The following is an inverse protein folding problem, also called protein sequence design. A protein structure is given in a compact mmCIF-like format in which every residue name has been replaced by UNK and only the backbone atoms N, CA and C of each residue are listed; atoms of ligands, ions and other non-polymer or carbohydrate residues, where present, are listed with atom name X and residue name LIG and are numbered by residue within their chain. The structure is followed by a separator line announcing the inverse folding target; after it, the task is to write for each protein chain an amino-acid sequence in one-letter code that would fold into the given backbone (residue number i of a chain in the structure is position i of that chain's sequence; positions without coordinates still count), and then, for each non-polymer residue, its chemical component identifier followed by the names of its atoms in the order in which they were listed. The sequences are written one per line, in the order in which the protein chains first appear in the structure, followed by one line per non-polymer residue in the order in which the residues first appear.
data_IF_927838383100
#
_entry.id   IF_927838383100
#
_cell.length_a   1.000
_cell.length_b   1.000
_cell.length_c   1.000
_cell.angle_alpha   90.00
_cell.angle_beta   90.00
_cell.angle_gamma   90.00
#
_symmetry.space_group_name_H-M   'P 1'
#
loop_
_entity.id
_entity.type
_entity.pdbx_description
1 polymer ?
#
# COMPACT_ATOMS: atom_id res chain seq x y z
N UNK A 1 -52.57 -29.89 -29.79
CA UNK A 1 -54.39 -29.27 -28.82
C UNK A 1 -53.80 -28.70 -27.22
N UNK A 2 -54.53 -28.02 -26.66
CA UNK A 2 -53.98 -27.49 -25.40
C UNK A 2 -52.79 -26.89 -25.39
N UNK A 3 -52.40 -25.74 -25.04
CA UNK A 3 -53.27 -24.08 -24.76
C UNK A 3 -52.36 -23.36 -24.17
N UNK A 4 -52.40 -22.04 -24.69
CA UNK A 4 -51.48 -21.20 -24.13
C UNK A 4 -51.01 -21.11 -22.23
N UNK A 5 -49.89 -20.60 -21.88
CA UNK A 5 -49.67 -19.32 -21.18
C UNK A 5 -48.10 -18.77 -21.19
N UNK A 6 -48.33 -17.34 -21.69
CA UNK A 6 -47.18 -16.23 -21.97
C UNK A 6 -47.02 -15.81 -20.75
N UNK A 7 -46.09 -15.49 -20.38
CA UNK A 7 -45.18 -14.81 -19.82
C UNK A 7 -44.35 -13.96 -20.78
N UNK A 8 -45.34 -12.39 -21.32
CA UNK A 8 -44.43 -11.47 -21.13
C UNK A 8 -43.27 -10.93 -19.94
N UNK A 9 -42.08 -10.68 -20.05
CA UNK A 9 -41.20 -10.19 -19.28
C UNK A 9 -41.12 -8.32 -19.84
N UNK A 10 -42.11 -7.83 -19.43
CA UNK A 10 -41.15 -6.65 -20.64
C UNK A 10 -39.85 -5.84 -19.80
N UNK A 11 -38.85 -5.21 -20.94
CA UNK A 11 -37.37 -4.79 -21.01
C UNK A 11 -38.36 -3.56 -20.85
N UNK A 12 -38.28 -2.85 -20.06
CA UNK A 12 -38.64 -1.13 -19.87
C UNK A 12 -37.16 -0.33 -20.03
N UNK A 13 -36.85 -0.28 -20.64
CA UNK A 13 -35.57 0.95 -20.83
C UNK A 13 -36.27 2.55 -20.26
N UNK A 14 -35.52 2.64 -18.78
CA UNK A 14 -35.52 4.28 -18.44
C UNK A 14 -34.72 4.67 -19.74
N UNK A 15 -35.36 5.86 -20.42
CA UNK A 15 -34.93 6.47 -20.74
C UNK A 15 -35.26 7.76 -20.01
N UNK A 16 -34.64 7.80 -18.96
CA UNK A 16 -34.64 9.20 -17.63
C UNK A 16 -33.01 9.79 -18.27
N UNK A 17 -32.67 10.57 -18.90
CA UNK A 17 -31.98 11.70 -19.01
C UNK A 17 -31.97 12.80 -17.94
N UNK A 18 -31.25 12.70 -16.89
CA UNK A 18 -31.08 13.80 -15.87
C UNK A 18 -30.09 14.55 -16.45
N UNK A 19 -30.52 15.58 -17.25
CA UNK A 19 -30.12 16.79 -17.52
C UNK A 19 -30.31 17.58 -16.44
N UNK A 20 -29.45 18.01 -15.56
CA UNK A 20 -29.54 19.27 -14.12
C UNK A 20 -29.47 20.15 -15.39
N UNK A 21 -30.51 20.71 -14.87
CA UNK A 21 -31.20 22.14 -15.41
C UNK A 21 -31.03 22.72 -14.09
N UNK A 22 -29.87 24.25 -14.35
CA UNK A 22 -30.02 25.07 -13.42
C UNK A 22 -30.72 26.23 -13.94
N UNK A 23 -32.22 26.28 -13.61
CA UNK A 23 -32.82 27.42 -13.98
C UNK A 23 -33.14 28.39 -12.76
N UNK A 24 -33.62 29.26 -12.28
CA UNK A 24 -33.49 30.65 -11.41
C UNK A 24 -34.60 30.98 -10.11
N UNK A 25 -34.10 30.87 -8.82
CA UNK A 25 -34.15 31.47 -8.39
C UNK A 25 -36.02 32.02 -7.46
N UNK A 26 -36.09 31.33 -6.40
CA UNK A 26 -36.93 32.32 -5.32
C UNK A 26 -37.12 31.75 -4.17
N UNK A 27 -35.74 32.61 -3.27
CA UNK A 27 -36.09 33.74 -2.38
C UNK A 27 -36.77 33.27 -0.30
N UNK A 28 -35.63 33.59 0.18
CA UNK A 28 -35.50 34.32 1.50
C UNK A 28 -34.33 33.93 1.96
N UNK A 29 -33.96 35.58 2.06
CA UNK A 29 -33.49 35.81 3.84
C UNK A 29 -32.16 35.48 4.49
N UNK A 30 -31.24 35.95 3.88
CA UNK A 30 -29.86 36.47 4.82
C UNK A 30 -28.71 36.80 4.48
N UNK A 31 -28.80 38.43 3.93
CA UNK A 31 -27.61 39.18 4.16
C UNK A 31 -26.02 39.12 4.15
N UNK A 32 -25.93 39.98 2.50
CA UNK A 32 -24.72 39.96 2.18
C UNK A 32 -24.51 40.93 1.13
N UNK A 33 -24.71 42.56 1.12
CA UNK A 33 -24.98 43.28 0.23
C UNK A 33 -23.75 43.35 -0.87
N UNK A 34 -24.10 42.80 -2.25
CA UNK A 34 -22.54 43.31 -3.23
C UNK A 34 -23.34 44.29 -4.01
N UNK A 35 -23.28 45.77 -4.10
CA UNK A 35 -23.81 46.30 -5.27
C UNK A 35 -23.40 46.26 -6.33
N UNK A 36 -24.22 45.87 -7.24
CA UNK A 36 -24.10 46.14 -8.52
C UNK A 36 -24.36 47.42 -8.84
N UNK A 37 -22.99 48.59 -9.18
CA UNK A 37 -23.59 50.01 -10.21
C UNK A 37 -24.45 49.49 -11.20
N UNK A 38 -25.17 50.42 -11.18
CA UNK A 38 -26.36 50.64 -12.81
C UNK A 38 -25.85 51.38 -13.75
N UNK A 39 -25.26 50.25 -14.78
CA UNK A 39 -25.12 51.14 -15.95
C UNK A 39 -25.71 51.40 -16.61
N UNK A 40 -25.91 53.04 -15.85
CA UNK A 40 -25.90 53.98 -16.78
C UNK A 40 -24.70 55.06 -16.68
N UNK A 41 -23.91 55.35 -17.29
CA UNK A 41 -23.04 56.18 -17.42
C UNK A 41 -21.85 55.86 -17.96
N UNK A 42 -21.73 56.95 -19.39
CA UNK A 42 -20.64 56.96 -20.33
C UNK A 42 -19.41 57.44 -19.10
N UNK A 43 -19.02 56.63 -19.02
CA UNK A 43 -17.17 56.72 -18.71
C UNK A 43 -16.54 55.91 -19.27
N UNK A 44 -15.71 56.15 -20.60
CA UNK A 44 -14.40 55.57 -21.09
C UNK A 44 -13.44 55.61 -20.04
N UNK A 45 -13.29 54.03 -19.45
CA UNK A 45 -11.94 53.99 -18.81
C UNK A 45 -11.20 52.41 -18.93
N UNK A 46 -10.14 52.50 -19.64
CA UNK A 46 -9.40 51.58 -20.02
C UNK A 46 -9.90 50.55 -19.24
N UNK A 47 -10.72 49.23 -20.37
CA UNK A 47 -10.21 47.97 -20.64
C UNK A 47 -8.78 47.41 -20.71
N UNK A 48 -7.98 47.44 -19.91
CA UNK A 48 -6.36 46.54 -20.31
C UNK A 48 -6.87 45.58 -20.31
N UNK A 49 -7.25 45.10 -22.10
CA UNK A 49 -6.55 44.10 -22.43
C UNK A 49 -5.60 43.07 -21.42
N UNK A 50 -5.61 42.31 -20.89
CA UNK A 50 -4.84 41.53 -20.56
C UNK A 50 -4.05 40.95 -22.06
N UNK A 51 -3.35 41.10 -22.72
CA UNK A 51 -2.90 40.71 -23.58
C UNK A 51 -2.74 39.33 -23.17
N UNK A 52 -3.14 38.52 -23.70
CA UNK A 52 -3.14 36.95 -24.18
C UNK A 52 -1.33 37.15 -24.45
N UNK A 53 -0.93 36.54 -23.48
CA UNK A 53 0.65 36.09 -24.08
C UNK A 53 0.94 35.48 -24.96
N UNK A 54 0.94 36.22 -26.30
CA UNK A 54 1.51 35.18 -27.31
C UNK A 54 2.34 34.16 -26.56
N UNK A 55 1.86 32.96 -26.55
CA UNK A 55 3.17 31.97 -25.87
C UNK A 55 3.61 31.44 -27.27
N UNK A 56 5.56 31.28 -27.78
CA UNK A 56 6.18 30.69 -28.29
C UNK A 56 6.43 28.78 -27.54
N UNK A 57 7.02 28.26 -28.93
CA UNK A 57 7.62 27.37 -28.69
C UNK A 57 9.26 27.48 -28.04
N UNK A 58 9.03 27.32 -26.93
CA UNK A 58 10.46 27.25 -26.00
C UNK A 58 11.50 25.99 -26.34
N UNK A 59 12.22 26.09 -26.53
CA UNK A 59 13.49 25.10 -26.40
C UNK A 59 14.57 25.03 -25.53
N UNK A 60 14.31 25.69 -24.22
CA UNK A 60 14.74 26.00 -23.04
C UNK A 60 14.49 25.12 -22.28
N UNK A 61 14.99 24.40 -21.20
CA UNK A 61 14.59 23.96 -19.86
C UNK A 61 13.85 25.14 -18.89
N UNK A 62 13.17 24.69 -18.41
CA UNK A 62 12.27 25.72 -17.71
C UNK A 62 13.44 25.06 -16.03
N UNK A 63 13.53 26.53 -14.93
CA UNK A 63 14.00 25.39 -13.56
C UNK A 63 13.28 24.70 -12.78
N UNK A 64 13.49 23.90 -12.51
CA UNK A 64 14.34 23.12 -11.93
C UNK A 64 15.14 21.57 -13.03
N UNK A 65 14.40 21.83 -14.36
CA UNK A 65 14.87 20.85 -14.75
C UNK A 65 16.13 21.01 -16.30
N UNK A 66 16.68 19.95 -16.51
CA UNK A 66 18.17 19.79 -17.33
C UNK A 66 18.02 18.43 -18.15
N UNK A 67 18.60 18.52 -19.36
CA UNK A 67 18.73 17.72 -20.00
C UNK A 67 20.73 16.94 -19.48
N UNK A 68 20.14 15.77 -18.72
CA UNK A 68 21.53 15.00 -18.20
C UNK A 68 21.73 14.06 -18.81
N UNK A 69 22.91 13.78 -19.24
CA UNK A 69 22.87 12.38 -20.12
C UNK A 69 23.20 11.66 -18.82
N UNK A 70 22.20 10.13 -19.38
CA UNK A 70 21.68 9.22 -18.68
C UNK A 70 23.20 8.48 -19.10
N UNK A 71 23.75 7.75 -18.07
CA UNK A 71 24.71 6.57 -18.56
C UNK A 71 24.66 5.18 -17.93
N UNK A 72 25.24 4.14 -18.66
CA UNK A 72 24.85 2.54 -17.74
C UNK A 72 26.15 2.53 -17.10
N UNK A 73 26.05 1.53 -15.85
CA UNK A 73 27.28 1.42 -15.18
C UNK A 73 28.56 0.93 -15.86
N UNK A 74 28.17 0.80 -17.31
CA UNK A 74 29.76 0.52 -18.46
C UNK A 74 30.04 2.08 -18.51
N UNK A 75 29.44 3.49 -19.01
CA UNK A 75 29.36 4.61 -18.91
C UNK A 75 29.48 4.55 -20.38
N UNK A 76 27.88 3.47 -21.17
CA UNK A 76 27.49 3.77 -22.07
C UNK A 76 26.62 4.37 -22.16
N UNK A 77 26.21 5.68 -22.93
CA UNK A 77 25.08 6.56 -22.52
C UNK A 77 23.39 5.71 -23.10
N UNK A 78 22.71 5.89 -22.07
CA UNK A 78 21.60 5.54 -21.98
C UNK A 78 20.34 6.08 -22.63
N UNK A 79 20.07 5.81 -24.04
CA UNK A 79 19.13 6.23 -25.01
C UNK A 79 17.76 5.46 -24.61
N UNK A 80 16.36 6.12 -24.79
CA UNK A 80 16.52 7.88 -25.16
C UNK A 80 17.22 9.19 -23.86
N UNK A 81 17.55 9.94 -23.91
CA UNK A 81 17.83 11.35 -23.27
C UNK A 81 16.89 12.35 -23.57
N UNK A 82 15.84 12.70 -22.57
CA UNK A 82 14.68 13.47 -23.01
C UNK A 82 15.24 14.91 -22.91
N UNK A 83 15.23 15.52 -24.04
CA UNK A 83 15.31 16.85 -23.43
C UNK A 83 14.36 17.78 -21.94
N UNK A 84 15.18 18.23 -20.89
CA UNK A 84 14.55 18.80 -20.28
C UNK A 84 14.02 17.27 -19.39
N UNK A 85 13.89 16.38 -19.36
CA UNK A 85 13.74 15.25 -18.69
C UNK A 85 14.30 14.83 -17.24
N UNK A 86 15.24 15.66 -16.71
CA UNK A 86 15.89 15.31 -15.52
C UNK A 86 15.55 16.46 -14.14
N UNK A 87 15.06 16.34 -13.13
CA UNK A 87 14.45 17.36 -12.41
C UNK A 87 15.82 17.65 -11.69
N UNK A 88 16.91 18.35 -11.45
CA UNK A 88 17.56 19.17 -10.44
C UNK A 88 16.98 19.26 -9.28
N UNK A 89 16.08 19.60 -8.71
CA UNK A 89 15.56 20.06 -7.45
C UNK A 89 15.52 18.22 -7.10
N UNK A 90 15.32 17.11 -7.75
CA UNK A 90 15.12 16.07 -6.68
C UNK A 90 15.43 14.89 -7.28
N UNK A 91 16.20 14.65 -8.47
CA UNK A 91 16.97 13.41 -8.93
C UNK A 91 18.43 13.29 -7.98
N UNK A 92 18.13 12.10 -7.09
CA UNK A 92 18.93 11.70 -6.44
C UNK A 92 20.75 11.49 -7.20
N UNK A 93 20.88 11.43 -8.68
CA UNK A 93 21.82 11.05 -9.43
C UNK A 93 22.45 12.37 -10.34
N UNK A 94 21.34 13.26 -10.10
CA UNK A 94 21.94 14.61 -10.60
C UNK A 94 20.97 16.06 -9.87
N UNK A 95 21.35 15.93 -8.36
CA UNK A 95 21.06 16.79 -7.56
C UNK A 95 21.77 18.31 -7.60
N UNK A 96 20.59 19.23 -7.93
CA UNK A 96 21.09 20.96 -8.53
C UNK A 96 22.07 20.67 -9.56
N UNK A 97 22.55 19.59 -10.24
CA UNK A 97 23.51 19.86 -11.48
C UNK A 97 23.59 18.51 -11.78
N UNK A 98 23.67 17.93 -13.18
CA UNK A 98 24.01 17.16 -14.12
C UNK A 98 25.37 16.46 -13.44
N UNK A 99 24.73 14.95 -13.30
CA UNK A 99 25.99 14.72 -12.67
C UNK A 99 26.52 14.46 -11.30
N UNK A 100 25.39 15.05 -10.43
CA UNK A 100 26.01 15.33 -8.92
C UNK A 100 25.10 14.23 -7.80
N UNK A 101 25.85 13.48 -8.19
CA UNK A 101 25.06 12.31 -7.23
C UNK A 101 25.20 12.44 -6.13
N UNK A 102 24.02 12.30 -5.31
CA UNK A 102 24.21 12.41 -3.66
C UNK A 102 24.72 11.36 -2.63
N UNK A 103 24.79 9.53 -3.44
CA UNK A 103 25.36 8.61 -3.28
C UNK A 103 24.58 7.92 -2.55
N UNK A 104 24.41 6.25 -2.52
CA UNK A 104 24.17 5.48 -1.80
C UNK A 104 25.10 5.36 -0.19
N UNK A 105 24.98 6.27 0.54
CA UNK A 105 25.96 5.92 1.77
C UNK A 105 25.21 4.57 2.85
N UNK A 106 24.79 3.97 2.00
CA UNK A 106 24.70 2.32 2.81
C UNK A 106 23.62 1.59 3.33
N UNK A 107 23.37 0.92 3.85
CA UNK A 107 22.66 0.14 4.44
C UNK A 107 23.50 -0.26 5.75
N UNK A 108 25.13 0.16 5.47
CA UNK A 108 25.91 -0.35 6.41
C UNK A 108 25.88 0.92 7.62
N UNK A 109 25.27 1.86 7.41
CA UNK A 109 25.56 3.31 8.85
C UNK A 109 23.55 3.46 9.13
N UNK A 110 22.78 2.80 8.81
CA UNK A 110 21.86 2.77 8.68
C UNK A 110 20.71 4.46 8.27
N UNK A 111 21.48 5.12 6.90
CA UNK A 111 21.27 6.58 6.48
C UNK A 111 21.00 6.62 5.29
N UNK A 112 20.06 6.69 5.10
CA UNK A 112 19.36 7.28 3.75
C UNK A 112 19.89 8.47 3.01
N UNK A 113 19.88 8.55 1.74
CA UNK A 113 20.34 9.79 0.84
C UNK A 113 19.03 10.59 0.25
N UNK A 114 18.99 11.84 0.18
CA UNK A 114 17.38 12.05 -0.61
C UNK A 114 17.96 13.56 -1.51
N UNK A 115 17.49 13.54 -2.73
CA UNK A 115 17.80 14.99 -2.96
C UNK A 115 16.37 16.00 -2.96
N UNK A 116 16.74 17.51 -2.16
CA UNK A 116 15.66 18.26 -1.96
C UNK A 116 16.13 19.59 -2.15
N UNK A 117 14.96 20.32 -3.40
CA UNK A 117 16.19 21.79 -3.59
C UNK A 117 16.97 21.44 -4.51
N UNK A 118 17.68 20.59 -5.08
CA UNK A 118 18.65 20.65 -5.67
C UNK A 118 19.74 20.23 -4.61
N UNK A 119 19.66 19.82 -3.57
CA UNK A 119 20.59 19.98 -2.79
C UNK A 119 20.51 18.05 -2.07
N UNK A 120 21.40 17.57 -1.69
CA UNK A 120 21.49 16.67 -1.16
C UNK A 120 21.25 16.59 0.57
N UNK A 121 20.09 15.98 0.74
CA UNK A 121 20.56 15.78 2.37
C UNK A 121 20.20 14.56 2.61
N UNK A 122 21.04 13.46 3.89
CA UNK A 122 21.22 12.57 4.26
C UNK A 122 19.82 12.52 5.95
N UNK A 123 19.60 11.53 5.82
CA UNK A 123 18.28 11.16 6.46
C UNK A 123 18.68 9.83 7.48
N UNK A 124 18.23 9.57 9.01
CA UNK A 124 18.02 8.35 9.10
C UNK A 124 17.09 7.31 8.47
N UNK A 125 17.41 6.27 8.34
CA UNK A 125 16.51 5.23 7.68
C UNK A 125 15.65 4.15 9.16
N UNK A 126 14.79 4.03 8.52
CA UNK A 126 13.57 2.81 9.77
C UNK A 126 13.71 3.49 11.33
N UNK A 127 13.20 4.96 11.59
CA UNK A 127 13.53 5.73 12.65
C UNK A 127 14.77 4.97 13.81
N UNK A 128 15.45 4.87 13.03
CA UNK A 128 17.19 4.89 14.02
C UNK A 128 17.10 6.30 14.03
N UNK A 129 18.08 6.26 15.42
CA UNK A 129 18.42 7.63 15.79
C UNK A 129 19.79 7.72 15.63
N UNK A 130 20.29 9.18 15.41
CA UNK A 130 21.42 9.58 15.20
C UNK A 130 21.55 10.68 16.59
N UNK A 131 22.14 10.19 17.43
CA UNK A 131 22.29 10.14 19.05
C UNK A 131 23.68 10.90 19.89
N UNK A 132 24.20 11.03 18.49
CA UNK A 132 26.20 12.24 18.28
C UNK A 132 25.96 13.36 17.52
N UNK A 133 24.56 13.14 16.92
CA UNK A 133 24.24 14.81 15.93
C UNK A 133 25.68 14.40 14.44
N UNK A 134 26.59 13.44 14.38
CA UNK A 134 27.11 13.06 13.14
C UNK A 134 26.82 12.18 12.64
N UNK A 135 25.94 12.73 11.01
CA UNK A 135 25.34 11.28 10.32
C UNK A 135 26.44 11.12 9.54
N UNK A 136 27.66 11.25 9.56
CA UNK A 136 28.78 10.76 8.56
C UNK A 136 29.37 9.27 9.38
N UNK A 137 29.02 8.92 10.68
CA UNK A 137 28.98 7.54 11.02
C UNK A 137 27.91 6.83 11.60
N UNK A 138 26.49 7.56 11.07
CA UNK A 138 25.25 6.44 11.11
C UNK A 138 24.29 7.03 12.18
N UNK A 139 23.16 6.29 11.89
CA UNK A 139 22.18 6.30 12.89
C UNK A 139 21.91 5.26 13.50
N UNK A 140 22.69 5.43 14.53
CA UNK A 140 23.82 4.10 15.20
C UNK A 140 22.77 3.16 16.61
N UNK A 141 21.81 4.33 16.87
CA UNK A 141 20.95 3.67 17.95
C UNK A 141 19.64 3.37 17.68
N UNK A 142 18.77 2.45 17.71
CA UNK A 142 17.94 1.86 17.76
C UNK A 142 16.51 2.19 19.01
N UNK A 143 15.34 3.00 18.74
CA UNK A 143 14.74 3.21 20.00
C UNK A 143 14.06 2.26 20.52
N UNK A 144 13.83 0.82 19.32
CA UNK A 144 12.86 0.41 20.27
C UNK A 144 13.50 -0.84 20.82
N UNK A 145 14.59 -0.80 20.67
CA UNK A 145 15.29 -1.88 21.28
C UNK A 145 16.72 -1.99 22.33
N UNK A 146 17.45 -0.65 21.66
CA UNK A 146 18.60 0.13 22.37
C UNK A 146 18.73 -0.01 23.48
N UNK A 147 18.91 -0.57 24.88
CA UNK A 147 18.81 -0.53 26.19
C UNK A 147 19.71 0.99 26.42
N UNK A 148 20.71 1.79 25.58
CA UNK A 148 21.47 2.98 25.88
C UNK A 148 20.34 4.34 25.69
N UNK A 149 19.75 3.47 24.34
CA UNK A 149 18.10 4.94 23.70
C UNK A 149 17.12 4.73 23.33
N UNK A 150 16.68 3.45 24.78
CA UNK A 150 14.58 3.19 24.28
C UNK A 150 13.84 4.46 24.60
N UNK A 151 13.19 4.85 23.49
CA UNK A 151 12.29 5.21 23.01
C UNK A 151 12.69 6.94 23.20
N UNK A 152 14.45 6.81 23.07
CA UNK A 152 14.90 8.42 22.13
C UNK A 152 16.69 8.47 22.70
N UNK A 153 17.11 9.24 22.33
CA UNK A 153 19.02 9.21 22.55
C UNK A 153 19.03 9.14 24.39
N UNK A 154 19.85 8.70 24.85
CA UNK A 154 20.18 8.54 26.18
C UNK A 154 18.98 8.27 27.09
N UNK A 155 18.04 8.03 26.40
CA UNK A 155 16.87 7.40 27.19
C UNK A 155 17.23 5.88 28.25
N UNK A 156 18.33 6.03 28.62
CA UNK A 156 18.84 4.57 29.15
C UNK A 156 18.16 3.96 30.11
N UNK A 157 18.02 2.50 30.31
CA UNK A 157 17.33 2.38 30.95
C UNK A 157 18.15 1.44 32.26
N UNK A 158 17.50 1.23 33.39
CA UNK A 158 18.45 0.83 34.62
C UNK A 158 18.94 -0.39 33.79
N UNK A 159 20.62 -0.54 34.89
CA UNK A 159 21.11 -1.84 34.49
C UNK A 159 20.59 -3.65 34.64
N UNK A 160 20.72 -3.48 33.89
CA UNK A 160 20.39 -4.78 33.43
C UNK A 160 18.24 -5.09 32.95
N UNK A 161 17.89 -4.13 32.84
CA UNK A 161 16.32 -3.58 32.30
C UNK A 161 16.48 -3.40 31.00
N UNK A 162 15.91 -4.79 30.32
CA UNK A 162 15.71 -4.17 28.32
C UNK A 162 15.08 -2.99 27.96
N UNK A 163 14.93 -2.87 26.32
CA UNK A 163 14.16 -2.27 25.88
C UNK A 163 13.16 -2.59 25.45
N UNK A 164 11.92 -2.65 25.64
CA UNK A 164 10.81 -3.05 24.95
C UNK A 164 10.15 -2.48 24.09
N UNK A 165 10.08 -2.71 23.02
CA UNK A 165 8.96 -1.61 21.97
C UNK A 165 9.05 -0.22 22.56
N UNK A 166 10.39 0.33 22.87
CA UNK A 166 10.57 2.05 23.16
C UNK A 166 10.64 2.18 24.46
N UNK A 167 10.97 1.20 25.37
CA UNK A 167 10.19 1.33 27.28
C UNK A 167 10.83 0.76 27.89
N UNK A 168 11.54 0.49 28.91
CA UNK A 168 12.83 0.09 30.11
C UNK A 168 12.01 -0.83 30.76
N UNK A 169 11.79 -1.84 30.67
CA UNK A 169 11.53 -3.16 31.35
C UNK A 169 9.57 -3.65 31.25
N UNK A 170 8.78 -4.01 32.10
CA UNK A 170 7.81 -4.20 31.95
C UNK A 170 6.85 -3.58 32.27
N UNK A 171 5.75 -3.29 32.02
CA UNK A 171 4.97 -2.80 32.78
C UNK A 171 4.35 -3.74 34.03
N UNK A 172 3.86 -2.85 35.03
CA UNK A 172 3.53 -3.43 36.61
C UNK A 172 2.62 -4.48 36.03
N UNK A 173 3.24 -5.40 36.88
CA UNK A 173 2.52 -6.68 36.94
C UNK A 173 2.55 -7.86 35.92
N UNK A 174 3.48 -7.20 35.11
CA UNK A 174 4.55 -8.26 34.36
C UNK A 174 5.86 -8.48 34.59
N UNK A 175 6.31 -9.44 34.43
CA UNK A 175 7.91 -9.68 34.32
C UNK A 175 8.18 -9.89 32.99
N UNK A 176 9.43 -9.60 33.06
CA UNK A 176 10.01 -9.75 31.70
C UNK A 176 10.87 -11.16 30.91
N UNK A 177 10.15 -11.99 30.35
CA UNK A 177 10.48 -12.97 29.99
C UNK A 177 10.80 -13.22 28.56
N UNK A 178 12.35 -13.58 28.59
CA UNK A 178 13.22 -13.09 27.15
C UNK A 178 12.97 -11.86 26.55
N UNK A 179 12.49 -10.81 26.85
CA UNK A 179 12.22 -9.64 26.09
C UNK A 179 10.50 -9.58 25.99
N UNK A 180 9.84 -10.44 26.48
CA UNK A 180 8.63 -9.68 26.77
C UNK A 180 8.19 -10.13 27.53
N UNK A 181 7.35 -9.30 27.97
CA UNK A 181 6.23 -8.62 28.97
C UNK A 181 5.37 -9.80 29.37
N UNK A 182 4.99 -11.00 30.26
CA UNK A 182 4.35 -11.35 30.76
C UNK A 182 3.56 -11.75 31.91
N UNK A 183 2.48 -12.32 32.29
CA UNK A 183 1.37 -12.19 33.61
C UNK A 183 2.14 -13.76 34.12
N UNK A 184 2.61 -14.03 35.11
CA UNK A 184 3.19 -15.18 35.36
C UNK A 184 2.13 -15.54 36.59
N UNK A 185 0.90 -15.03 36.53
CA UNK A 185 -0.13 -15.42 37.32
C UNK A 185 -1.44 -16.32 36.05
N UNK A 186 -1.23 -15.78 35.36
CA UNK A 186 -2.51 -16.55 34.05
C UNK A 186 -2.06 -16.77 32.72
N UNK A 187 -0.90 -16.42 32.81
CA UNK A 187 0.18 -16.78 31.26
C UNK A 187 0.94 -18.41 31.34
N UNK A 188 0.34 -19.26 30.70
CA UNK A 188 0.15 -20.66 30.37
C UNK A 188 1.53 -21.34 29.73
N UNK A 189 2.39 -20.54 29.41
CA UNK A 189 3.91 -20.75 28.80
C UNK A 189 4.72 -20.28 30.37
N UNK A 190 4.48 -19.44 31.41
CA UNK A 190 5.44 -18.39 31.90
C UNK A 190 4.06 -18.62 33.34
N UNK A 191 3.93 -19.63 33.66
CA UNK A 191 3.14 -19.24 35.43
C UNK A 191 4.26 -20.02 35.90
N UNK A 192 4.03 -18.97 37.34
CA UNK A 192 4.84 -18.65 38.23
C UNK A 192 6.47 -18.46 38.30
N UNK A 193 7.23 -18.65 37.01
CA UNK A 193 8.30 -18.12 36.62
C UNK A 193 8.00 -17.62 34.86
N UNK A 194 9.60 -17.07 34.43
CA UNK A 194 9.92 -17.32 33.09
C UNK A 194 10.24 -18.30 32.45
N UNK A 195 9.51 -18.62 31.15
CA UNK A 195 9.88 -20.54 30.54
C UNK A 195 9.08 -21.62 31.20
N UNK A 196 7.82 -20.96 32.66
CA UNK A 196 7.24 -22.38 33.00
C UNK A 196 6.05 -22.64 32.48
N UNK A 197 6.69 -22.96 31.67
CA UNK A 197 5.45 -23.70 30.89
C UNK A 197 4.52 -24.75 31.62
N UNK A 198 3.07 -24.77 31.51
CA UNK A 198 2.09 -25.80 32.13
C UNK A 198 2.27 -27.51 31.78
N UNK A 199 2.44 -27.04 30.63
CA UNK A 199 2.65 -28.31 29.93
C UNK A 199 4.02 -29.55 30.40
N UNK A 200 4.78 -28.32 30.12
CA UNK A 200 6.34 -28.81 31.02
C UNK A 200 6.30 -29.26 32.40
N UNK A 201 5.65 -28.62 33.20
CA UNK A 201 5.49 -28.51 34.76
C UNK A 201 3.99 -28.72 35.01
N UNK A 202 3.49 -30.27 35.00
CA UNK A 202 2.21 -30.64 35.47
C UNK A 202 2.21 -30.75 36.91
N UNK A 203 1.41 -30.77 37.52
CA UNK A 203 1.19 -30.60 39.29
C UNK A 203 1.31 -31.81 39.67
N UNK A 204 2.29 -31.84 40.78
CA UNK A 204 2.71 -33.09 41.08
C UNK A 204 1.99 -34.07 41.47
N UNK A 205 0.63 -34.19 41.99
CA UNK A 205 -0.49 -35.04 42.68
C UNK A 205 -1.18 -35.47 40.96
N UNK A 206 -1.02 -34.91 39.67
CA UNK A 206 -2.07 -34.74 38.73
C UNK A 206 -1.59 -36.10 38.18
N UNK A 207 -2.44 -36.64 37.56
CA UNK A 207 -2.19 -37.72 36.61
C UNK A 207 -2.03 -37.27 35.18
N UNK A 208 -1.79 -37.87 34.19
CA UNK A 208 -1.67 -37.39 33.17
C UNK A 208 -2.88 -36.64 32.42
N UNK A 209 -2.91 -35.30 31.61
CA UNK A 209 -4.51 -34.68 31.67
C UNK A 209 -4.80 -35.38 30.72
N UNK A 210 -6.24 -35.81 30.71
CA UNK A 210 -6.93 -36.43 29.35
C UNK A 210 -6.74 -35.79 28.21
N UNK A 211 -7.05 -36.27 26.91
CA UNK A 211 -6.92 -36.00 26.01
C UNK A 211 -7.21 -34.85 25.29
N UNK A 212 -6.19 -33.89 24.68
CA UNK A 212 -6.62 -32.78 24.03
C UNK A 212 -6.71 -31.70 25.43
N UNK A 213 -6.66 -32.00 26.35
CA UNK A 213 -6.23 -31.26 28.03
C UNK A 213 -5.52 -30.54 28.17
N UNK A 214 -4.76 -29.59 29.03
CA UNK A 214 -4.06 -29.28 29.40
C UNK A 214 -3.76 -28.53 30.74
N UNK A 215 -2.75 -28.17 31.14
CA UNK A 215 -3.05 -27.66 32.46
C UNK A 215 -2.60 -26.37 32.06
N UNK A 216 -3.55 -25.28 33.00
CA UNK A 216 -3.14 -24.17 32.74
C UNK A 216 -2.85 -23.31 34.33
N UNK A 217 -2.69 -21.69 34.26
CA UNK A 217 -2.24 -21.15 34.92
C UNK A 217 -3.17 -20.37 35.88
N UNK A 218 -3.08 -20.89 37.46
CA UNK A 218 -4.04 -19.99 38.42
C UNK A 218 -3.13 -19.74 39.28
N UNK A 219 -3.08 -18.45 39.56
CA UNK A 219 -2.32 -18.00 40.84
C UNK A 219 -0.90 -18.33 40.61
N UNK A 220 -0.44 -18.07 39.57
CA UNK A 220 1.03 -18.69 39.31
C UNK A 220 1.69 -20.21 39.61
N UNK A 221 0.41 -21.39 39.80
CA UNK A 221 0.23 -22.49 39.52
C UNK A 221 -0.19 -22.58 38.77
N UNK A 222 0.15 -24.25 37.95
CA UNK A 222 -0.56 -25.08 37.07
C UNK A 222 -1.10 -26.19 37.64
N UNK A 223 -2.29 -25.79 37.51
CA UNK A 223 -3.16 -26.49 38.52
C UNK A 223 -4.82 -26.54 37.65
N UNK A 224 -5.24 -25.73 37.01
CA UNK A 224 -6.40 -25.76 36.37
C UNK A 224 -6.19 -27.11 34.90
N UNK A 225 -7.60 -27.66 34.67
CA UNK A 225 -7.61 -28.24 33.20
C UNK A 225 -8.18 -27.80 32.46
N UNK A 226 -7.57 -27.48 31.12
CA UNK A 226 -8.97 -26.80 29.83
C UNK A 226 -8.42 -27.62 28.30
N UNK A 227 -9.29 -27.45 27.95
CA UNK A 227 -8.97 -28.03 26.57
C UNK A 227 -7.69 -27.24 25.93
N UNK A 228 -6.88 -28.05 25.36
CA UNK A 228 -6.03 -27.09 24.96
C UNK A 228 -6.48 -26.44 23.36
N UNK A 229 -6.09 -25.09 23.59
CA UNK A 229 -6.15 -24.04 22.82
C UNK A 229 -4.99 -23.43 21.90
N UNK A 230 -4.23 -24.23 22.37
CA UNK A 230 -2.79 -23.81 21.82
C UNK A 230 -2.89 -24.18 20.66
N UNK A 231 -1.72 -23.63 19.68
CA UNK A 231 -1.17 -23.90 18.95
C UNK A 231 -2.23 -24.15 17.05
N UNK A 232 -2.92 -22.92 17.01
CA UNK A 232 -4.18 -23.20 15.91
C UNK A 232 -5.57 -24.62 16.44
N UNK A 233 -5.28 -24.58 17.59
CA UNK A 233 -6.16 -26.21 17.37
C UNK A 233 -7.29 -25.33 18.33
N UNK A 234 -8.64 -25.41 18.16
CA UNK A 234 -9.95 -24.86 19.18
C UNK A 234 -10.46 -26.13 20.00
N UNK A 235 -9.65 -26.94 20.48
CA UNK A 235 -9.99 -28.35 20.95
C UNK A 235 -11.38 -27.62 21.87
N UNK A 236 -12.69 -27.94 22.19
CA UNK A 236 -13.68 -28.07 22.93
C UNK A 236 -14.16 -29.11 23.31
N UNK A 237 -14.66 -29.16 24.66
CA UNK A 237 -15.57 -30.25 25.45
C UNK A 237 -16.99 -29.82 25.06
N UNK A 238 -17.75 -31.15 24.20
CA UNK A 238 -18.88 -30.44 23.52
C UNK A 238 -19.92 -31.69 24.02
N UNK A 239 -19.20 -32.91 24.44
CA UNK A 239 -19.81 -33.88 25.80
C UNK A 239 -20.31 -33.53 26.99
N UNK A 240 -19.60 -32.46 27.63
CA UNK A 240 -19.15 -31.93 29.16
C UNK A 240 -19.16 -32.80 29.96
N UNK A 241 -17.90 -33.71 29.65
CA UNK A 241 -17.51 -34.60 30.38
C UNK A 241 -15.93 -34.33 30.35
N UNK A 242 -15.32 -33.61 31.43
CA UNK A 242 -14.04 -33.45 31.49
C UNK A 242 -12.87 -34.49 31.68
N UNK A 243 -13.72 -35.76 32.21
CA UNK A 243 -13.11 -36.79 32.54
C UNK A 243 -12.83 -37.64 31.20
N UNK A 244 -13.32 -37.49 30.23
CA UNK A 244 -12.93 -38.10 29.00
C UNK A 244 -11.93 -37.03 27.82
N UNK A 245 -11.68 -35.65 27.56
CA UNK A 245 -11.56 -34.83 27.61
C UNK A 245 -11.87 -34.09 26.61
N UNK A 246 -10.80 -33.41 25.47
CA UNK A 246 -11.67 -32.26 25.02
C UNK A 246 -12.19 -32.80 23.29
N UNK A 247 -12.63 -33.32 23.04
CA UNK A 247 -12.59 -34.35 21.76
C UNK A 247 -12.55 -34.03 20.31
N UNK A 248 -12.93 -32.76 20.01
CA UNK A 248 -13.36 -31.62 19.19
C UNK A 248 -12.97 -30.65 19.28
N UNK A 249 -11.80 -30.74 17.53
CA UNK A 249 -11.23 -29.13 17.20
C UNK A 249 -12.60 -28.24 16.56
N UNK A 250 -12.76 -27.44 17.39
CA UNK A 250 -13.73 -26.26 16.24
C UNK A 250 -13.41 -25.62 15.47
N UNK A 251 -12.01 -25.53 15.26
CA UNK A 251 -11.67 -24.90 14.19
C UNK A 251 -11.40 -25.54 12.56
N UNK A 252 -11.35 -26.56 12.19
CA UNK A 252 -11.39 -27.60 11.43
C UNK A 252 -11.85 -28.54 11.58
N UNK A 253 -12.81 -29.00 12.21
CA UNK A 253 -13.92 -29.83 12.44
C UNK A 253 -14.68 -29.09 11.66
N UNK A 254 -15.39 -29.81 9.87
CA UNK A 254 -16.27 -29.71 9.83
C UNK A 254 -17.44 -30.04 10.20
N UNK A 255 -17.63 -30.61 11.51
CA UNK A 255 -19.05 -30.71 11.78
C UNK A 255 -19.30 -30.08 13.11
N UNK A 256 -18.17 -29.47 13.64
CA UNK A 256 -18.75 -28.49 14.89
C UNK A 256 -17.82 -26.92 15.13
N UNK A 257 -17.86 -26.83 13.87
CA UNK A 257 -17.22 -25.72 13.26
C UNK A 257 -17.31 -24.44 14.22
N UNK A 258 -16.43 -23.81 15.01
CA UNK A 258 -16.58 -22.37 16.02
C UNK A 258 -17.27 -23.26 17.28
N UNK A 259 -18.39 -23.93 17.21
CA UNK A 259 -18.94 -24.64 18.28
C UNK A 259 -19.38 -25.93 17.93
N UNK A 260 -19.48 -26.97 19.25
CA UNK A 260 -20.01 -28.05 18.77
C UNK A 260 -21.43 -28.08 18.35
N UNK A 261 -21.67 -29.09 17.21
CA UNK A 261 -22.48 -29.55 16.54
C UNK A 261 -23.06 -28.50 15.52
N UNK A 262 -21.97 -27.73 14.53
CA UNK A 262 -22.00 -26.89 13.63
C UNK A 262 -21.06 -27.57 12.52
N UNK A 263 -21.98 -28.07 11.67
CA UNK A 263 -21.61 -28.83 10.37
C UNK A 263 -21.54 -27.55 9.61
N UNK A 264 -20.43 -27.48 8.35
CA UNK A 264 -19.94 -27.25 7.54
C UNK A 264 -20.43 -27.78 5.38
N UNK A 265 -21.19 -26.88 4.67
CA UNK A 265 -20.95 -27.80 3.60
C UNK A 265 -20.18 -28.17 2.59
N UNK A 266 -20.70 -28.94 1.77
CA UNK A 266 -19.71 -29.58 0.79
C UNK A 266 -18.65 -28.74 0.45
N UNK A 267 -17.33 -28.69 -0.05
CA UNK A 267 -16.58 -27.89 -0.86
C UNK A 267 -16.35 -26.69 0.11
N UNK A 268 -16.52 -26.79 1.38
CA UNK A 268 -15.96 -25.42 2.25
C UNK A 268 -15.33 -26.22 3.66
N UNK A 269 -14.34 -25.30 3.77
CA UNK A 269 -13.66 -26.24 5.29
C UNK A 269 -14.73 -25.12 6.09
N UNK A 270 -14.69 -25.93 7.04
CA UNK A 270 -14.62 -25.15 8.99
C UNK A 270 -12.73 -24.83 8.76
N UNK A 271 -13.08 -23.01 8.58
CA UNK A 271 -11.76 -21.96 9.10
C UNK A 271 -12.01 -21.22 9.72
N UNK A 272 -10.54 -21.78 10.85
CA UNK A 272 -10.87 -20.81 11.59
C UNK A 272 -10.27 -19.77 11.33
N UNK A 273 -10.95 -18.47 10.62
CA UNK A 273 -10.43 -17.14 10.18
C UNK A 273 -9.50 -16.36 11.40
N UNK A 274 -8.72 -16.76 11.37
CA UNK A 274 -7.61 -15.77 12.02
C UNK A 274 -7.11 -14.58 11.70
N UNK A 275 -7.84 -13.76 10.65
CA UNK A 275 -8.27 -12.80 10.40
C UNK A 275 -9.37 -12.10 10.87
N UNK A 276 -10.39 -12.74 11.36
CA UNK A 276 -11.15 -11.71 11.84
C UNK A 276 -12.51 -13.31 12.82
N UNK A 277 -12.16 -12.80 14.31
CA UNK A 277 -11.99 -13.92 15.55
C UNK A 277 -13.83 -14.46 15.12
N UNK A 278 -13.37 -16.00 14.50
CA UNK A 278 -14.83 -16.43 14.31
C UNK A 278 -14.41 -17.66 13.43
N UNK A 279 -14.62 -18.82 13.90
CA UNK A 279 -14.75 -20.21 13.05
C UNK A 279 -15.90 -20.31 12.19
N UNK A 280 -15.75 -20.58 10.20
CA UNK A 280 -16.86 -20.40 9.85
C UNK A 280 -16.23 -20.98 8.30
N UNK A 281 -17.95 -21.86 7.91
CA UNK A 281 -17.49 -22.61 6.80
C UNK A 281 -17.74 -22.30 5.18
N UNK A 282 -16.18 -21.87 4.80
CA UNK A 282 -16.21 -21.34 3.73
C UNK A 282 -15.45 -21.62 2.14
N UNK A 283 -16.10 -21.57 1.48
CA UNK A 283 -14.84 -21.23 0.49
C UNK A 283 -14.27 -19.56 0.89
N UNK A 284 -12.80 -19.56 0.67
CA UNK A 284 -12.14 -17.92 0.98
C UNK A 284 -12.44 -17.24 0.47
N UNK A 285 -13.30 -16.02 1.03
CA UNK A 285 -14.15 -14.86 0.33
C UNK A 285 -13.30 -14.59 -1.08
N UNK A 286 -14.28 -14.25 -1.79
CA UNK A 286 -14.29 -13.30 -3.30
C UNK A 286 -13.07 -14.20 -3.96
N UNK A 287 -13.27 -15.51 -3.53
CA UNK A 287 -12.70 -16.45 -3.93
C UNK A 287 -14.10 -17.40 -4.79
N UNK A 288 -13.74 -17.66 -6.01
CA UNK A 288 -14.69 -18.57 -6.58
C UNK A 288 -14.10 -19.93 -6.41
N UNK A 289 -14.92 -20.81 -5.94
CA UNK A 289 -14.46 -22.15 -6.32
C UNK A 289 -14.80 -22.10 -7.74
N UNK A 290 -13.08 -22.80 -7.97
CA UNK A 290 -12.37 -23.74 -9.30
C UNK A 290 -12.16 -24.92 -8.97
N UNK A 291 -13.31 -25.45 -9.06
CA UNK A 291 -13.15 -27.27 -8.75
C UNK A 291 -13.36 -27.09 -7.01
N UNK A 292 -12.15 -28.06 -6.45
CA UNK A 292 -12.09 -27.56 -5.27
C UNK A 292 -11.63 -26.56 -4.44
N UNK A 293 -10.80 -25.52 -4.74
CA UNK A 293 -10.02 -24.75 -4.66
C UNK A 293 -10.55 -23.28 -4.83
N UNK A 294 -10.87 -22.62 -4.24
CA UNK A 294 -11.05 -21.08 -4.04
C UNK A 294 -10.34 -19.86 -5.00
N UNK A 295 -10.73 -19.89 -5.98
CA UNK A 295 -9.54 -18.63 -6.63
C UNK A 295 -10.54 -17.19 -7.07
N UNK A 296 -9.87 -15.82 -7.27
CA UNK A 296 -10.54 -15.06 -7.28
C UNK A 296 -10.72 -14.92 -9.51
N UNK A 297 -11.70 -14.78 -9.61
CA UNK A 297 -11.82 -14.56 -11.27
C UNK A 297 -11.31 -13.40 -11.48
N UNK A 298 -12.08 -12.30 -10.71
CA UNK A 298 -12.26 -10.87 -11.25
C UNK A 298 -10.87 -9.82 -11.24
N UNK A 299 -9.97 -10.68 -10.27
CA UNK A 299 -8.81 -9.44 -9.88
C UNK A 299 -7.71 -10.73 -9.88
N UNK A 300 -7.65 -11.68 -10.10
CA UNK A 300 -6.47 -12.64 -9.90
C UNK A 300 -5.72 -13.14 -11.22
N UNK A 301 -4.56 -12.00 -11.63
CA UNK A 301 -4.15 -11.86 -13.25
C UNK A 301 -3.73 -13.55 -13.61
N UNK A 302 -3.58 -14.07 -12.71
CA UNK A 302 -2.98 -15.91 -12.80
C UNK A 302 -5.13 -16.82 -13.07
N UNK A 303 -5.88 -15.99 -12.92
CA UNK A 303 -7.26 -17.07 -13.36
C UNK A 303 -7.84 -15.63 -13.77
N UNK A 304 -7.39 -14.73 -14.63
CA UNK A 304 -8.23 -13.80 -14.71
C UNK A 304 -9.55 -14.14 -15.81
N UNK A 305 -10.53 -13.86 -15.46
CA UNK A 305 -11.89 -14.44 -16.16
C UNK A 305 -11.82 -15.78 -16.25
N UNK A 306 -11.25 -16.69 -16.12
CA UNK A 306 -11.77 -17.86 -15.21
C UNK A 306 -10.62 -18.60 -14.97
N UNK A 307 -10.63 -19.75 -14.12
CA UNK A 307 -9.78 -20.67 -13.32
C UNK A 307 -8.57 -20.56 -14.39
N UNK A 308 -7.26 -20.18 -14.10
CA UNK A 308 -6.22 -20.80 -14.73
C UNK A 308 -5.76 -19.63 -15.84
N UNK A 309 -6.42 -18.56 -16.02
CA UNK A 309 -5.88 -18.07 -16.75
C UNK A 309 -4.86 -16.69 -16.57
N UNK A 310 -3.76 -16.92 -17.11
CA UNK A 310 -2.82 -15.71 -17.08
C UNK A 310 -2.96 -14.83 -18.04
N UNK A 311 -3.10 -13.34 -17.24
CA UNK A 311 -2.59 -12.00 -18.01
C UNK A 311 -0.87 -11.91 -18.44
N UNK A 312 -0.94 -11.68 -19.63
CA UNK A 312 0.28 -11.82 -20.19
C UNK A 312 1.58 -10.65 -19.19
N UNK A 313 2.36 -11.92 -18.69
CA UNK A 313 3.55 -10.45 -17.97
C UNK A 313 4.66 -10.44 -18.48
N UNK A 314 5.03 -8.63 -18.78
CA UNK A 314 5.81 -7.95 -19.61
C UNK A 314 7.23 -8.63 -18.83
N UNK A 315 7.36 -9.25 -17.98
CA UNK A 315 8.65 -9.89 -17.30
C UNK A 315 9.29 -10.50 -18.36
N UNK A 316 8.88 -11.11 -19.34
CA UNK A 316 9.32 -11.88 -20.76
C UNK A 316 10.42 -10.47 -21.53
N UNK A 317 10.60 -9.44 -21.14
CA UNK A 317 11.17 -8.44 -22.35
C UNK A 317 12.02 -7.79 -21.15
N UNK A 318 12.29 -8.36 -19.94
CA UNK A 318 14.25 -7.82 -19.90
C UNK A 318 14.01 -6.51 -18.90
N UNK A 319 15.28 -6.31 -17.99
CA UNK A 319 15.11 -5.61 -16.83
C UNK A 319 14.79 -3.62 -17.07
N UNK A 320 14.25 -3.68 -16.49
CA UNK A 320 13.66 -2.15 -16.63
C UNK A 320 12.01 -1.22 -17.37
N UNK A 321 11.67 -2.53 -17.67
CA UNK A 321 10.25 -1.91 -18.46
C UNK A 321 9.02 -1.83 -18.01
N UNK A 322 9.04 -1.99 -16.52
CA UNK A 322 7.99 -2.05 -15.83
C UNK A 322 7.31 -0.93 -15.36
N UNK A 323 6.78 0.16 -15.97
CA UNK A 323 6.17 1.29 -15.66
C UNK A 323 4.25 1.14 -15.15
N UNK A 324 4.30 -0.23 -15.32
CA UNK A 324 2.81 -0.69 -14.55
C UNK A 324 2.36 -1.86 -14.04
N UNK A 325 1.49 -2.66 -13.81
CA UNK A 325 0.95 -3.75 -13.26
C UNK A 325 0.19 -4.47 -13.91
N UNK A 326 0.32 -5.33 -14.47
CA UNK A 326 -1.02 -6.53 -15.09
C UNK A 326 -1.91 -6.37 -14.22
N UNK A 327 -3.12 -6.04 -14.67
CA UNK A 327 -4.33 -5.86 -14.09
C UNK A 327 -5.29 -7.12 -14.46
N UNK A 328 -5.78 -7.33 -13.92
CA UNK A 328 -7.20 -8.25 -14.22
C UNK A 328 -8.53 -7.17 -13.75
N UNK A 329 -8.81 -6.60 -14.99
CA UNK A 329 -10.67 -6.30 -14.34
C UNK A 329 -11.69 -6.85 -14.78
N UNK A 330 -12.49 -7.24 -14.08
CA UNK A 330 -13.70 -7.70 -14.30
C UNK A 330 -13.29 -8.83 -15.37
N UNK A 331 -12.40 -9.63 -15.03
CA UNK A 331 -12.48 -10.96 -15.86
C UNK A 331 -11.63 -10.92 -17.25
N UNK A 332 -10.87 -9.60 -17.34
CA UNK A 332 -10.34 -9.52 -18.65
C UNK A 332 -8.59 -8.71 -18.07
N UNK A 333 -7.73 -8.99 -18.82
CA UNK A 333 -6.41 -8.42 -18.88
C UNK A 333 -6.38 -7.14 -19.23
N UNK A 334 -5.87 -6.27 -18.52
CA UNK A 334 -5.22 -5.03 -18.65
C UNK A 334 -4.12 -4.96 -18.42
N UNK A 335 -3.75 -3.56 -18.61
CA UNK A 335 -2.51 -2.36 -17.90
C UNK A 335 -2.75 -1.48 -16.92
N UNK A 336 -2.32 -1.45 -15.88
CA UNK A 336 -2.59 0.03 -14.71
C UNK A 336 -1.27 0.26 -14.89
N UNK A 337 -0.84 1.54 -15.82
CA UNK A 337 0.60 2.30 -15.71
C UNK A 337 0.40 2.99 -14.50
N UNK A 338 1.59 3.20 -13.76
CA UNK A 338 2.11 4.01 -12.72
C UNK A 338 1.90 5.92 -13.18
N UNK A 339 1.48 6.24 -12.48
CA UNK A 339 1.29 7.83 -13.14
C UNK A 339 2.66 8.24 -13.48
N UNK A 340 2.37 8.91 -15.02
CA UNK A 340 3.29 9.46 -15.83
C UNK A 340 3.78 8.81 -16.59
N UNK A 341 3.03 7.63 -16.64
CA UNK A 341 3.35 6.45 -17.54
C UNK A 341 2.14 5.66 -18.05
N UNK A 342 2.20 5.43 -19.79
CA UNK A 342 1.45 4.94 -20.49
C UNK A 342 1.52 3.85 -21.57
N UNK A 343 0.57 2.81 -21.85
CA UNK A 343 0.35 2.07 -23.05
C UNK A 343 0.11 2.62 -23.79
N UNK A 344 0.80 3.34 -25.04
CA UNK A 344 0.42 4.35 -26.01
C UNK A 344 0.07 3.68 -27.03
N UNK A 345 0.82 2.28 -27.29
CA UNK A 345 0.43 1.39 -28.61
C UNK A 345 -0.79 0.40 -28.48
N UNK A 346 -1.11 0.58 -27.11
CA UNK A 346 -1.95 -0.35 -26.90
C UNK A 346 -2.09 -1.86 -26.77
N UNK A 347 -0.41 -2.48 -26.33
CA UNK A 347 0.12 -3.34 -26.72
C UNK A 347 0.51 -4.00 -25.32
N UNK A 348 -0.60 -5.37 -25.00
CA UNK A 348 -0.54 -5.89 -24.28
C UNK A 348 1.03 -6.71 -23.60
N UNK A 349 1.68 -6.45 -24.68
CA UNK A 349 2.89 -7.67 -24.29
C UNK A 349 4.23 -6.59 -23.97
N UNK A 350 4.26 -5.29 -24.43
CA UNK A 350 5.33 -4.43 -23.71
C UNK A 350 5.06 -3.59 -23.05
N UNK A 351 3.76 -3.53 -22.48
CA UNK A 351 3.53 -2.86 -20.77
C UNK A 351 3.08 -1.39 -21.20
N UNK A 352 3.87 -0.50 -20.17
CA UNK A 352 3.68 0.60 -20.08
C UNK A 352 4.89 1.26 -20.46
N UNK A 353 5.25 1.42 -21.54
CA UNK A 353 6.71 1.74 -22.23
C UNK A 353 6.46 3.22 -22.35
N UNK A 354 5.75 4.11 -22.63
CA UNK A 354 5.81 5.65 -22.76
C UNK A 354 5.58 5.89 -21.54
N UNK A 355 6.79 7.47 -20.76
CA UNK A 355 7.04 8.33 -20.16
C UNK A 355 6.30 9.67 -20.80
N UNK A 356 4.90 9.92 -19.80
CA UNK A 356 4.43 10.91 -20.43
C UNK A 356 4.97 12.50 -19.78
N UNK A 357 5.69 12.33 -19.16
CA UNK A 357 5.87 13.52 -18.49
C UNK A 357 7.38 13.96 -19.25
N UNK A 358 7.83 13.22 -20.21
CA UNK A 358 9.36 13.90 -20.60
C UNK A 358 8.91 13.15 -22.22
N UNK A 359 8.63 12.38 -22.63
CA UNK A 359 8.33 12.10 -24.37
C UNK A 359 8.08 12.93 -25.20
N UNK A 360 8.38 13.89 -25.58
CA UNK A 360 7.43 15.12 -26.95
C UNK A 360 6.97 14.24 -27.75
N UNK A 361 6.83 12.75 -28.17
CA UNK A 361 5.73 12.62 -28.82
C UNK A 361 4.43 12.33 -27.98
N UNK A 362 4.30 12.01 -26.95
CA UNK A 362 3.24 11.37 -26.33
C UNK A 362 3.29 12.17 -24.63
N UNK A 363 3.08 13.15 -25.08
CA UNK A 363 3.35 14.77 -23.57
C UNK A 363 2.33 14.88 -23.42
N UNK A 364 2.49 14.61 -21.98
CA UNK A 364 0.67 14.40 -20.74
C UNK A 364 -0.36 13.60 -21.31
N UNK A 365 -0.35 12.93 -22.80
CA UNK A 365 -1.28 11.81 -23.36
C UNK A 365 -0.62 11.35 -24.28
N UNK A 366 -0.84 9.93 -24.64
CA UNK A 366 -0.61 9.39 -25.94
C UNK A 366 -0.82 10.18 -27.35
N UNK A 367 0.08 10.53 -28.19
CA UNK A 367 -0.26 11.17 -29.07
C UNK A 367 0.14 12.60 -29.48
N UNK A 368 0.01 13.26 -28.13
CA UNK A 368 0.19 14.35 -28.00
C UNK A 368 1.46 14.69 -28.19
N UNK A 369 1.62 15.51 -29.18
CA UNK A 369 2.92 15.99 -29.96
C UNK A 369 3.41 16.79 -29.59
N UNK A 370 4.23 17.50 -29.15
CA UNK A 370 5.20 18.78 -29.01
C UNK A 370 6.12 19.10 -30.36
N UNK A 371 6.73 20.09 -30.59
CA UNK A 371 7.40 20.75 -31.83
C UNK A 371 8.60 20.23 -32.47
N UNK A 372 8.71 18.49 -32.15
CA UNK A 372 9.72 17.81 -32.46
C UNK A 372 10.82 18.78 -33.39
N UNK A 373 10.16 19.18 -34.34
CA UNK A 373 11.19 19.78 -35.74
C UNK A 373 12.01 20.93 -35.38
N UNK A 374 11.64 21.16 -34.12
CA UNK A 374 12.49 22.11 -33.49
C UNK A 374 13.12 22.22 -31.91
N UNK A 375 12.65 21.11 -31.40
CA UNK A 375 13.63 20.42 -30.18
C UNK A 375 12.50 20.62 -29.21
N UNK A 376 10.97 21.19 -29.11
CA UNK A 376 10.13 21.36 -27.99
C UNK A 376 10.46 20.35 -26.88
N UNK A 377 10.89 20.49 -25.35
CA UNK A 377 11.04 19.49 -24.86
C UNK A 377 9.25 19.34 -24.34
N UNK A 378 9.31 18.31 -23.77
CA UNK A 378 7.97 18.02 -22.91
C UNK A 378 8.30 17.74 -21.31
N UNK A 379 7.82 18.62 -20.29
CA UNK A 379 7.97 18.68 -19.10
C UNK A 379 7.02 19.10 -18.01
N UNK A 380 6.66 17.22 -17.27
CA UNK A 380 5.88 17.19 -16.23
C UNK A 380 4.24 17.17 -17.64
N UNK A 381 4.44 16.47 -18.62
CA UNK A 381 3.61 16.46 -19.66
C UNK A 381 2.92 17.94 -20.28
N UNK A 382 3.48 18.46 -20.45
CA UNK A 382 3.69 19.97 -21.19
C UNK A 382 4.80 19.96 -22.38
N UNK A 383 4.47 20.64 -22.82
CA UNK A 383 4.79 20.97 -23.67
C UNK A 383 5.59 22.76 -23.85
N UNK A 384 6.80 22.60 -23.58
CA UNK A 384 6.95 24.02 -22.85
C UNK A 384 7.46 25.23 -24.03
N UNK A 385 6.50 26.31 -23.48
CA UNK A 385 6.48 27.31 -24.06
C UNK A 385 7.22 28.72 -23.01
N UNK A 386 7.32 29.58 -24.00
CA UNK A 386 8.06 30.81 -23.73
C UNK A 386 7.09 31.61 -24.03
N UNK A 387 7.54 32.83 -23.32
CA UNK A 387 6.05 34.60 -23.82
C UNK A 387 7.25 34.62 -25.11
N UNK A 388 6.05 35.35 -26.19
CA UNK A 388 6.99 35.66 -27.53
C UNK A 388 7.95 36.82 -27.57
N UNK A 389 9.00 36.49 -28.28
CA UNK A 389 9.72 37.75 -28.23
C UNK A 389 9.08 38.77 -29.68
N UNK A 390 9.09 40.00 -29.68
CA UNK A 390 8.07 41.01 -30.36
C UNK A 390 8.58 40.60 -31.68
N UNK A 391 7.70 39.94 -32.80
CA UNK A 391 7.48 39.60 -34.09
C UNK A 391 7.91 37.51 -34.30
N UNK A 392 7.99 37.25 -33.40
CA UNK A 392 7.65 35.35 -34.07
C UNK A 392 5.95 35.39 -33.65
N UNK A 393 5.72 34.49 -34.65
CA UNK A 393 4.25 33.89 -34.73
C UNK A 393 3.61 33.16 -33.57
N UNK A 394 3.00 33.68 -33.02
CA UNK A 394 1.80 32.37 -31.94
C UNK A 394 1.59 30.98 -32.58
N UNK A 395 2.02 30.28 -31.81
CA UNK A 395 1.51 28.85 -32.45
C UNK A 395 0.09 27.96 -31.53
#
# INVERSE_FOLDING_TARGET
MISAASAFVGFACAEDSNLVSLGPSASSDGGGAFFVPDARGDAAADASSSAKAEMCVSTTCPSPYATCPSQDFSGQLLLPTYACGTNLANDVHNCGACGNDCGDLGGSLNVQTSCVNGACRADCYNLDLDCNGILDDGCEANPKSDPANCGGCGQKCAPGVACIDGRCGCPTGLVDCNGTCVDLQTNDDNCGACDFNCDDHPPEDAGAPPDHMRFGCIAGECKTLHCDRRAQVLWENCNGLLDDGCEIDLGTDDRNCGKCGTECPVGKHCFDDYANPGVACQCPASRTICGSTCVDLETDPGNCGSCNFFCPDPVAIGPNQYNGRTSCDHGRCGYECFPGFADCNGRLDDGCETELAKDPTNCGACGVTCNNAVGQPCVNGQCVTEECDAGKVPQ
#
